data_IF_082696985237
#
_entry.id   IF_082696985237
#
_cell.length_a   1.000
_cell.length_b   1.000
_cell.length_c   1.000
_cell.angle_alpha   90.00
_cell.angle_beta   90.00
_cell.angle_gamma   90.00
#
_symmetry.space_group_name_H-M   'P 1'
#
loop_
_entity.id
_entity.type
_entity.pdbx_description
1 polymer ?
#
# COMPACT_ATOMS: atom_id res chain seq x y z
N UNK A 1 -15.46 -7.42 -8.40
CA UNK A 1 -16.32 -8.27 -7.98
C UNK A 1 -17.52 -7.34 -7.61
N UNK A 2 -19.06 -7.93 -8.58
CA UNK A 2 -20.15 -7.13 -8.23
C UNK A 2 -21.31 -8.05 -7.97
N UNK A 3 -22.14 -7.85 -6.46
CA UNK A 3 -22.97 -8.83 -6.35
C UNK A 3 -23.51 -8.03 -5.13
N UNK A 4 -25.31 -8.86 -5.25
CA UNK A 4 -25.88 -7.79 -4.85
C UNK A 4 -26.39 -6.31 -5.33
N UNK A 5 -25.99 -5.81 -6.15
CA UNK A 5 -25.62 -4.38 -6.64
C UNK A 5 -24.43 -3.80 -5.96
N UNK A 6 -23.70 -4.24 -5.13
CA UNK A 6 -22.57 -3.66 -4.61
C UNK A 6 -21.22 -4.01 -5.55
N UNK A 7 -20.22 -3.29 -5.23
CA UNK A 7 -19.28 -3.09 -6.20
C UNK A 7 -18.26 -3.37 -4.66
N UNK A 8 -17.58 -4.77 -5.08
CA UNK A 8 -16.80 -5.18 -4.20
C UNK A 8 -15.67 -4.92 -4.55
N UNK A 9 -13.98 -4.91 -4.14
CA UNK A 9 -12.96 -5.10 -4.44
C UNK A 9 -12.21 -6.35 -3.70
N UNK A 10 -11.68 -7.04 -4.84
CA UNK A 10 -10.90 -8.25 -4.55
C UNK A 10 -9.40 -8.06 -3.93
N UNK A 11 -9.39 -8.34 -2.85
CA UNK A 11 -8.13 -8.41 -1.50
C UNK A 11 -7.28 -9.66 -1.19
N UNK A 12 -6.29 -9.45 -1.50
CA UNK A 12 -5.26 -10.52 -1.12
C UNK A 12 -4.74 -10.23 -0.05
N UNK A 13 -4.48 -11.21 0.97
CA UNK A 13 -4.13 -11.86 2.70
C UNK A 13 -2.72 -11.39 2.36
N UNK A 14 -1.88 -10.57 3.05
CA UNK A 14 -0.88 -10.25 2.99
C UNK A 14 0.06 -10.67 4.02
N UNK A 15 0.22 -11.62 4.57
CA UNK A 15 1.01 -12.16 6.37
C UNK A 15 0.44 -12.45 7.09
N UNK A 16 0.61 -12.97 8.14
CA UNK A 16 -0.13 -13.59 9.24
C UNK A 16 -1.29 -12.59 9.68
N UNK A 17 -1.97 -12.04 9.52
CA UNK A 17 -2.66 -10.86 9.79
C UNK A 17 -4.08 -11.48 10.66
N UNK A 18 -4.94 -10.66 11.80
CA UNK A 18 -5.76 -10.65 12.36
C UNK A 18 -6.87 -10.49 11.82
N UNK A 19 -7.15 -10.97 10.79
CA UNK A 19 -7.90 -10.56 10.02
C UNK A 19 -8.98 -10.09 10.23
N UNK A 20 -10.03 -11.03 11.69
CA UNK A 20 -11.15 -10.27 11.94
C UNK A 20 -11.28 -8.59 12.58
N UNK A 21 -9.69 -8.10 12.69
CA UNK A 21 -9.41 -7.08 13.67
C UNK A 21 -10.01 -6.05 12.20
N UNK A 22 -10.11 -6.19 11.06
CA UNK A 22 -10.00 -5.47 9.73
C UNK A 22 -11.93 -5.30 9.12
N UNK A 23 -12.68 -6.26 10.27
CA UNK A 23 -14.28 -5.91 9.67
C UNK A 23 -14.30 -4.20 10.86
N UNK A 24 -15.35 -3.88 10.13
CA UNK A 24 -16.20 -3.03 10.52
C UNK A 24 -14.89 -1.52 10.34
N UNK A 25 -14.14 -1.80 9.96
CA UNK A 25 -12.96 -0.42 9.94
C UNK A 25 -13.13 0.17 8.81
N UNK A 26 -13.00 1.32 8.89
CA UNK A 26 -12.92 2.51 8.06
C UNK A 26 -11.92 2.50 7.16
N UNK A 27 -11.97 1.90 5.97
CA UNK A 27 -10.38 1.63 5.16
C UNK A 27 -10.45 2.49 4.29
N UNK A 28 -8.99 2.54 3.86
CA UNK A 28 -8.87 3.19 2.02
C UNK A 28 -7.74 2.80 1.71
N UNK A 29 -6.95 3.00 0.65
CA UNK A 29 -5.64 2.29 -0.17
C UNK A 29 -4.61 3.53 0.12
N UNK A 30 -3.78 2.62 -0.06
CA UNK A 30 -2.03 3.60 0.24
C UNK A 30 -1.12 2.77 -0.82
N UNK A 31 -0.28 2.95 -2.12
CA UNK A 31 0.51 2.33 -2.04
C UNK A 31 1.32 2.83 -3.57
N UNK A 32 2.05 1.93 -4.24
CA UNK A 32 2.69 2.68 -5.31
C UNK A 32 1.72 2.49 -6.81
N UNK A 33 1.58 3.46 -7.79
CA UNK A 33 1.21 2.88 -9.10
C UNK A 33 1.96 3.16 -10.13
N UNK A 34 2.23 2.38 -11.16
CA UNK A 34 2.87 2.52 -12.43
C UNK A 34 2.47 3.06 -13.17
N UNK A 35 2.51 4.35 -14.20
CA UNK A 35 2.24 5.07 -14.65
C UNK A 35 3.07 4.97 -15.84
N UNK A 36 2.44 4.98 -17.23
CA UNK A 36 3.16 4.95 -18.60
C UNK A 36 2.76 6.45 -19.22
N UNK A 37 3.79 7.15 -19.40
CA UNK A 37 3.82 8.57 -20.45
C UNK A 37 4.17 8.28 -21.34
N UNK A 38 3.95 8.88 -22.79
CA UNK A 38 4.48 9.07 -24.14
C UNK A 38 4.92 10.19 -24.41
N UNK A 39 6.04 10.52 -24.62
CA UNK A 39 7.01 11.36 -25.07
C UNK A 39 7.72 11.96 -25.81
N UNK A 40 7.37 12.07 -26.81
CA UNK A 40 7.58 12.65 -28.13
C UNK A 40 8.00 11.55 -28.92
N UNK A 41 7.21 10.31 -28.54
CA UNK A 41 7.06 9.04 -29.27
C UNK A 41 8.04 8.08 -28.71
N UNK A 42 8.46 8.39 -27.69
CA UNK A 42 9.19 7.57 -26.66
C UNK A 42 8.50 6.70 -26.03
N UNK A 43 8.79 5.96 -25.03
CA UNK A 43 7.53 5.30 -24.02
C UNK A 43 8.39 4.95 -23.03
N UNK A 44 8.16 5.72 -21.55
CA UNK A 44 8.30 5.84 -20.44
C UNK A 44 7.79 5.64 -19.55
N UNK A 45 7.82 4.78 -18.09
CA UNK A 45 7.29 4.31 -16.78
C UNK A 45 8.01 5.11 -16.14
N UNK A 46 7.11 4.98 -15.15
CA UNK A 46 7.57 5.64 -13.38
C UNK A 46 6.82 5.26 -12.71
N UNK A 47 6.73 5.27 -11.59
CA UNK A 47 5.99 5.38 -10.28
C UNK A 47 5.96 6.08 -9.40
N UNK A 48 4.75 6.27 -8.69
CA UNK A 48 4.14 7.25 -7.68
C UNK A 48 3.64 6.95 -7.01
N UNK A 49 3.88 7.53 -5.27
CA UNK A 49 3.10 6.89 -4.07
C UNK A 49 1.61 7.54 -4.27
N UNK A 50 0.89 6.77 -3.47
CA UNK A 50 -0.69 7.54 -3.96
C UNK A 50 -1.17 6.89 -2.54
N UNK A 51 -2.18 7.94 -1.96
CA UNK A 51 -3.03 7.68 -0.62
C UNK A 51 -4.46 8.34 -0.68
N UNK A 52 -5.64 7.75 -1.04
CA UNK A 52 -6.73 7.93 -0.81
C UNK A 52 -7.03 8.66 0.82
N UNK A 53 -7.15 10.04 1.50
CA UNK A 53 -7.71 10.10 2.93
C UNK A 53 -8.69 9.92 3.07
N UNK A 54 -9.82 9.75 2.74
CA UNK A 54 -10.95 9.70 2.69
C UNK A 54 -11.16 7.86 3.23
N UNK A 55 -12.32 7.38 4.01
CA UNK A 55 -12.18 5.88 3.89
C UNK A 55 -13.19 5.32 2.65
N UNK A 56 -12.78 5.43 1.61
CA UNK A 56 -13.46 4.77 0.62
C UNK A 56 -14.31 3.32 0.56
N UNK A 57 -13.50 2.64 1.66
CA UNK A 57 -13.96 0.80 1.68
C UNK A 57 -14.21 0.75 2.86
N UNK A 58 -15.07 -0.63 3.50
CA UNK A 58 -15.45 -1.16 4.42
C UNK A 58 -15.71 -2.46 4.35
N UNK A 59 -14.94 -3.36 4.90
CA UNK A 59 -15.05 -4.95 5.30
C UNK A 59 -16.42 -5.00 6.22
N UNK A 60 -17.82 -5.02 5.72
CA UNK A 60 -18.93 -4.97 6.78
C UNK A 60 -19.03 -6.48 7.24
N UNK A 61 -19.18 -6.35 9.03
CA UNK A 61 -19.55 -8.10 9.56
C UNK A 61 -21.35 -8.57 9.14
N UNK A 62 -21.31 -9.96 8.98
CA UNK A 62 -22.40 -10.44 9.28
C UNK A 62 -23.68 -9.81 10.54
N UNK A 63 -24.94 -10.03 10.17
CA UNK A 63 -26.07 -9.06 11.45
C UNK A 63 -25.58 -10.26 12.41
N UNK A 64 -25.37 -10.17 14.05
CA UNK A 64 -25.60 -11.76 14.46
C UNK A 64 -26.92 -12.32 14.33
N UNK A 65 -27.92 -11.86 14.35
CA UNK A 65 -29.25 -12.49 14.17
C UNK A 65 -29.40 -13.76 13.41
N UNK A 66 -28.07 -13.44 12.18
CA UNK A 66 -27.98 -14.35 11.04
C UNK A 66 -26.95 -15.29 11.24
N UNK A 67 -26.16 -15.01 12.29
CA UNK A 67 -25.19 -15.85 12.87
C UNK A 67 -24.68 -16.26 14.26
N UNK A 68 -25.97 -16.83 14.77
CA UNK A 68 -26.12 -17.06 16.40
C UNK A 68 -24.55 -17.57 17.15
N UNK A 69 -24.17 -18.27 16.41
CA UNK A 69 -22.95 -18.71 16.89
C UNK A 69 -21.39 -18.21 16.97
N UNK A 70 -21.62 -16.52 16.05
CA UNK A 70 -20.58 -15.95 16.48
C UNK A 70 -19.69 -15.42 17.27
N UNK A 71 -20.87 -15.59 18.71
CA UNK A 71 -19.67 -14.93 20.02
C UNK A 71 -19.14 -15.87 20.42
N UNK A 72 -19.20 -17.51 19.94
CA UNK A 72 -19.09 -18.89 20.71
C UNK A 72 -17.90 -19.14 19.39
N UNK A 73 -17.32 -18.41 17.98
CA UNK A 73 -15.87 -18.37 17.63
C UNK A 73 -16.11 -17.42 16.18
N UNK A 74 -15.35 -16.51 15.54
CA UNK A 74 -15.83 -15.77 14.67
C UNK A 74 -14.60 -16.43 13.46
N UNK A 75 -15.25 -17.32 12.72
CA UNK A 75 -14.58 -18.19 11.02
C UNK A 75 -14.35 -17.44 10.53
N UNK A 76 -13.01 -16.79 10.04
CA UNK A 76 -13.26 -15.40 8.87
C UNK A 76 -12.66 -16.61 7.39
N UNK A 77 -13.74 -16.64 6.25
CA UNK A 77 -13.28 -17.19 5.34
C UNK A 77 -12.43 -15.93 4.62
N UNK A 78 -10.89 -16.12 4.32
CA UNK A 78 -10.05 -15.08 3.74
C UNK A 78 -10.56 -14.32 2.66
N UNK A 79 -11.10 -15.78 1.77
CA UNK A 79 -11.57 -15.48 0.19
C UNK A 79 -12.96 -14.34 -0.26
N UNK A 80 -13.78 -14.98 0.61
CA UNK A 80 -15.09 -14.94 0.43
C UNK A 80 -15.83 -14.30 1.68
N UNK A 81 -15.34 -13.98 2.65
CA UNK A 81 -15.62 -12.84 3.30
C UNK A 81 -14.97 -11.35 3.85
N UNK A 82 -13.48 -11.29 2.80
CA UNK A 82 -13.02 -10.24 3.31
C UNK A 82 -12.60 -9.04 2.12
N UNK A 83 -13.56 -9.43 1.31
CA UNK A 83 -14.24 -8.58 0.08
C UNK A 83 -14.84 -6.92 1.13
N UNK A 84 -13.78 -6.33 0.78
CA UNK A 84 -14.21 -4.70 1.07
C UNK A 84 -15.38 -4.28 -0.36
N UNK A 85 -16.07 -3.71 0.64
CA UNK A 85 -17.50 -2.91 -0.29
C UNK A 85 -16.77 -1.55 -0.40
N UNK A 86 -16.60 -1.09 -2.14
CA UNK A 86 -16.44 0.31 -2.20
C UNK A 86 -17.13 1.15 -2.93
N UNK A 87 -18.96 1.02 -3.58
CA UNK A 87 -19.75 1.69 -3.64
C UNK A 87 -20.75 1.02 -4.21
N UNK A 88 -21.89 1.34 -4.18
CA UNK A 88 -23.16 0.86 -4.86
C UNK A 88 -23.38 0.95 -6.65
N UNK A 89 -23.80 0.49 -7.59
CA UNK A 89 -23.85 -0.20 -8.51
C UNK A 89 -24.86 1.30 -9.04
N UNK A 90 -25.88 1.48 -8.40
CA UNK A 90 -26.85 2.98 -8.76
C UNK A 90 -25.64 4.08 -8.32
N UNK A 91 -25.05 4.63 -7.69
CA UNK A 91 -24.85 5.59 -7.63
C UNK A 91 -23.31 5.33 -8.43
N UNK A 92 -22.80 4.43 -8.43
CA UNK A 92 -21.64 4.27 -9.70
C UNK A 92 -22.50 4.55 -10.91
N UNK A 93 -22.95 4.40 -11.72
CA UNK A 93 -23.65 4.75 -12.66
C UNK A 93 -24.39 6.45 -12.36
N UNK A 94 -24.64 6.62 -11.43
CA UNK A 94 -25.50 7.83 -12.02
C UNK A 94 -24.03 8.97 -11.43
N UNK A 95 -23.50 8.92 -11.28
CA UNK A 95 -22.08 9.40 -10.99
C UNK A 95 -21.45 9.58 -12.46
N UNK A 96 -21.81 8.25 -13.20
CA UNK A 96 -21.47 8.25 -14.69
C UNK A 96 -21.90 9.78 -15.32
N UNK A 97 -23.00 9.50 -15.44
CA UNK A 97 -24.25 10.37 -16.43
C UNK A 97 -23.72 11.89 -15.95
N UNK A 98 -23.32 12.36 -14.71
CA UNK A 98 -23.27 13.28 -14.19
C UNK A 98 -21.92 13.99 -15.27
N UNK A 99 -20.86 13.28 -15.21
CA UNK A 99 -19.80 13.62 -15.96
C UNK A 99 -19.95 13.71 -17.32
N UNK A 100 -21.26 13.46 -17.94
CA UNK A 100 -20.99 13.21 -19.34
C UNK A 100 -22.04 14.50 -19.26
N UNK A 101 -22.49 14.98 -18.69
CA UNK A 101 -23.57 16.25 -18.83
C UNK A 101 -23.08 17.62 -18.76
N UNK A 102 -22.12 17.60 -18.12
CA UNK A 102 -21.27 18.77 -18.02
C UNK A 102 -20.22 19.33 -19.16
N UNK A 103 -20.22 18.35 -20.01
CA UNK A 103 -19.08 17.88 -21.38
C UNK A 103 -20.44 18.55 -23.02
N UNK A 104 -20.71 19.43 -22.93
CA UNK A 104 -21.71 19.55 -24.32
C UNK A 104 -20.39 20.68 -24.38
N UNK A 105 -20.12 20.34 -25.39
CA UNK A 105 -19.85 21.22 -26.76
C UNK A 105 -18.53 21.16 -27.43
N UNK A 106 -17.97 19.72 -27.72
CA UNK A 106 -18.02 19.59 -29.59
C UNK A 106 -17.42 18.05 -29.92
N UNK A 107 -18.40 17.84 -30.86
CA UNK A 107 -18.67 16.42 -31.52
C UNK A 107 -17.78 15.86 -32.17
N UNK A 108 -17.13 14.89 -31.77
CA UNK A 108 -17.11 13.69 -32.67
C UNK A 108 -17.26 12.67 -32.13
N UNK A 109 -18.49 11.83 -32.45
CA UNK A 109 -18.71 10.50 -32.50
C UNK A 109 -18.03 9.74 -33.19
N UNK A 110 -16.60 9.78 -32.04
CA UNK A 110 -15.89 8.44 -32.72
C UNK A 110 -16.52 7.27 -31.97
N UNK A 111 -16.57 6.05 -32.64
CA UNK A 111 -16.95 4.67 -32.44
C UNK A 111 -15.88 4.42 -32.21
N UNK A 112 -15.57 4.24 -30.99
CA UNK A 112 -14.57 3.45 -30.33
C UNK A 112 -14.91 1.78 -30.26
N UNK A 113 -15.14 1.14 -31.12
CA UNK A 113 -15.24 -0.15 -31.35
C UNK A 113 -13.72 -0.61 -31.20
N UNK A 114 -13.14 -0.73 -30.20
CA UNK A 114 -11.83 -1.09 -30.23
C UNK A 114 -12.25 -1.95 -28.45
N UNK A 115 -11.69 -3.28 -29.20
CA UNK A 115 -11.42 -4.67 -28.34
C UNK A 115 -12.49 -4.22 -26.58
N UNK A 116 -13.21 -5.65 -25.98
CA UNK A 116 -13.25 -5.59 -25.00
C UNK A 116 -12.37 -5.31 -23.97
N UNK A 117 -12.24 -4.33 -23.70
CA UNK A 117 -11.31 -3.85 -22.57
C UNK A 117 -11.39 -4.73 -21.13
N UNK A 118 -10.30 -5.49 -20.86
CA UNK A 118 -10.26 -6.35 -19.74
C UNK A 118 -10.35 -5.31 -18.79
N UNK A 119 -10.84 -5.05 -18.76
CA UNK A 119 -11.00 -4.11 -16.98
C UNK A 119 -11.11 -4.47 -15.94
N UNK A 120 -9.80 -5.09 -15.49
CA UNK A 120 -9.65 -5.81 -14.13
C UNK A 120 -10.13 -5.11 -12.97
N UNK A 121 -10.37 -3.79 -12.76
CA UNK A 121 -10.86 -3.08 -11.82
C UNK A 121 -11.76 -2.33 -11.83
N UNK A 122 -13.29 -2.18 -11.16
CA UNK A 122 -13.68 -1.07 -11.25
C UNK A 122 -13.61 0.32 -11.39
N UNK A 123 -13.94 1.03 -12.58
CA UNK A 123 -13.85 2.35 -13.03
C UNK A 123 -13.53 3.33 -12.01
N UNK A 124 -14.53 3.44 -11.21
CA UNK A 124 -14.57 4.03 -9.67
C UNK A 124 -13.12 3.81 -9.25
N UNK A 125 -12.84 3.30 -8.88
CA UNK A 125 -11.11 2.84 -8.14
C UNK A 125 -9.98 3.26 -9.47
N UNK A 126 -10.13 3.09 -10.59
CA UNK A 126 -9.37 3.72 -11.20
C UNK A 126 -9.35 5.29 -11.20
N UNK A 127 -10.76 6.05 -11.29
CA UNK A 127 -10.68 7.58 -11.58
C UNK A 127 -9.95 8.04 -10.20
N UNK A 128 -10.66 7.60 -9.23
CA UNK A 128 -10.17 8.11 -7.65
C UNK A 128 -8.47 8.27 -7.72
N UNK A 129 -7.53 6.89 -8.30
CA UNK A 129 -6.41 6.82 -8.21
C UNK A 129 -6.17 7.90 -9.51
N UNK A 130 -6.16 8.32 -10.20
CA UNK A 130 -5.85 9.15 -11.68
C UNK A 130 -6.09 10.38 -11.11
N UNK A 131 -7.37 10.61 -10.80
CA UNK A 131 -7.39 11.71 -9.75
C UNK A 131 -6.85 12.55 -8.86
N UNK A 132 -6.11 11.75 -7.85
CA UNK A 132 -5.21 12.02 -6.86
C UNK A 132 -3.75 11.69 -7.23
N UNK A 133 -3.49 11.56 -8.84
CA UNK A 133 -2.41 11.35 -9.35
C UNK A 133 -2.03 12.68 -10.08
N UNK A 134 -3.39 13.31 -10.94
CA UNK A 134 -3.14 13.92 -11.57
C UNK A 134 -3.08 13.27 -13.22
N UNK A 135 -3.21 12.22 -13.41
CA UNK A 135 -3.36 11.81 -14.42
C UNK A 135 -4.72 11.12 -14.90
N UNK A 136 -4.44 10.46 -16.76
CA UNK A 136 -5.35 10.25 -16.94
C UNK A 136 -6.05 8.10 -16.73
N UNK A 137 -7.38 8.03 -16.25
CA UNK A 137 -7.15 6.46 -15.72
C UNK A 137 -6.47 5.70 -16.64
N UNK A 138 -6.59 5.76 -17.86
CA UNK A 138 -5.62 4.80 -18.84
C UNK A 138 -4.22 5.01 -18.95
N UNK A 139 -3.63 5.88 -18.20
CA UNK A 139 -2.15 6.23 -18.04
C UNK A 139 -1.75 5.39 -17.10
N UNK A 140 -2.61 4.65 -15.92
CA UNK A 140 -2.57 3.61 -14.97
C UNK A 140 -2.15 2.14 -15.77
N UNK A 141 -0.85 1.90 -15.54
CA UNK A 141 -0.44 0.48 -16.27
C UNK A 141 -0.50 -0.62 -14.73
N UNK A 142 -0.01 -0.56 -13.42
CA UNK A 142 -0.10 -1.27 -12.78
C UNK A 142 -0.26 -1.04 -11.56
N UNK A 143 -0.65 -1.16 -10.09
CA UNK A 143 -0.63 -0.81 -9.08
C UNK A 143 -0.61 -1.79 -8.02
N UNK A 144 0.52 -1.71 -6.52
CA UNK A 144 0.52 -2.70 -5.15
C UNK A 144 -0.49 -1.70 -4.42
N UNK A 145 -1.44 -1.64 -4.04
CA UNK A 145 -2.19 -1.08 -2.96
C UNK A 145 -2.27 -1.66 -1.92
N UNK A 146 -2.29 -1.52 -1.04
CA UNK A 146 -2.68 -1.25 1.06
C UNK A 146 -4.12 -1.60 1.03
N UNK A 147 -4.73 -2.28 1.61
CA UNK A 147 -5.50 -1.65 2.39
C UNK A 147 -5.07 -1.07 3.77
N UNK A 148 -5.81 0.42 4.48
CA UNK A 148 -5.22 0.38 5.38
C UNK A 148 -6.03 1.62 6.05
N UNK A 149 -6.42 1.16 7.63
CA UNK A 149 -7.15 1.95 8.50
C UNK A 149 -7.38 3.25 8.05
N UNK A 150 -7.97 4.12 8.66
CA UNK A 150 -8.17 5.75 8.40
C UNK A 150 -7.62 6.44 9.62
N UNK A 151 -8.50 5.51 10.58
CA UNK A 151 -8.29 6.11 11.80
C UNK A 151 -6.76 6.76 12.42
N UNK A 152 -6.57 7.86 12.70
CA UNK A 152 -5.55 8.64 13.09
C UNK A 152 -4.68 7.68 13.88
N UNK A 153 -3.36 7.49 13.73
CA UNK A 153 -2.41 7.27 15.56
C UNK A 153 -2.48 8.28 16.27
N UNK A 154 -2.70 7.70 17.74
CA UNK A 154 -3.04 8.30 19.05
C UNK A 154 -2.21 8.10 20.53
N UNK A 155 -1.45 8.66 21.32
CA UNK A 155 -1.80 8.98 22.46
C UNK A 155 -2.66 8.62 23.40
N UNK A 156 -2.99 8.05 24.22
CA UNK A 156 -4.26 7.52 24.72
C UNK A 156 -4.13 6.71 26.26
N UNK A 157 -5.50 6.50 26.67
CA UNK A 157 -5.18 5.66 27.85
C UNK A 157 -5.71 7.11 28.88
N UNK A 158 -6.23 6.41 30.04
CA UNK A 158 -6.81 7.35 31.09
C UNK A 158 -5.55 8.41 31.33
N UNK A 159 -4.01 7.89 31.48
CA UNK A 159 -3.07 8.78 31.88
C UNK A 159 -2.23 9.31 30.52
N UNK A 160 -2.79 8.91 29.35
CA UNK A 160 -2.01 9.25 28.24
C UNK A 160 -0.45 8.73 28.08
N UNK A 161 -0.66 7.26 28.07
CA UNK A 161 0.61 6.76 28.72
C UNK A 161 0.81 5.14 27.25
N UNK A 162 -0.03 5.42 26.47
CA UNK A 162 -0.63 4.20 25.44
C UNK A 162 -0.27 4.90 23.92
N UNK A 163 0.30 4.18 23.19
CA UNK A 163 0.36 4.58 21.87
C UNK A 163 -0.88 3.68 21.02
N UNK A 164 -1.94 4.03 20.88
CA UNK A 164 -2.82 3.19 19.96
C UNK A 164 -2.57 3.72 18.10
N UNK A 165 -2.26 2.68 17.13
CA UNK A 165 -1.73 2.46 16.32
C UNK A 165 -1.63 1.45 15.60
N UNK A 166 -2.20 1.48 14.39
CA UNK A 166 -1.76 0.15 13.31
C UNK A 166 -0.28 0.06 12.72
N UNK A 167 -0.13 -0.94 12.91
CA UNK A 167 1.24 -1.18 12.06
C UNK A 167 2.56 -0.96 13.23
N UNK A 168 2.57 -0.77 14.39
CA UNK A 168 3.63 -0.62 15.04
C UNK A 168 4.67 -1.93 14.96
N UNK A 169 4.07 -2.98 14.77
CA UNK A 169 5.11 -3.87 13.92
C UNK A 169 4.58 -3.76 12.65
N UNK A 170 6.59 -3.41 11.93
CA UNK A 170 7.17 -3.41 12.94
C UNK A 170 8.11 -1.70 12.66
N UNK A 171 6.79 -0.82 12.04
CA UNK A 171 7.05 0.83 11.82
C UNK A 171 7.55 1.40 12.88
N UNK A 172 7.70 0.59 14.26
CA UNK A 172 8.00 1.51 15.50
C UNK A 172 9.71 1.43 15.58
N UNK A 173 10.06 -0.19 16.01
CA UNK A 173 11.54 -0.33 15.75
C UNK A 173 12.07 0.40 14.49
N UNK A 174 11.64 0.35 12.97
CA UNK A 174 12.22 1.15 11.70
C UNK A 174 12.51 2.48 12.46
N UNK A 175 11.33 3.36 12.69
CA UNK A 175 11.58 4.39 13.12
C UNK A 175 12.52 4.89 14.06
N UNK A 176 12.11 4.01 15.33
CA UNK A 176 13.28 4.19 16.68
C UNK A 176 15.05 3.81 16.16
N UNK A 177 15.31 3.12 14.95
CA UNK A 177 16.29 2.55 14.62
C UNK A 177 17.02 3.72 14.03
N UNK A 178 16.00 4.20 12.69
CA UNK A 178 16.34 5.30 11.52
C UNK A 178 16.30 6.77 12.65
N UNK A 179 15.52 7.20 13.87
CA UNK A 179 15.82 8.17 14.65
C UNK A 179 17.17 8.10 15.53
N UNK A 180 17.22 7.00 15.64
CA UNK A 180 18.80 6.72 17.07
C UNK A 180 19.94 6.85 15.94
N UNK A 181 20.02 6.62 14.47
CA UNK A 181 21.13 6.94 13.79
C UNK A 181 21.07 8.87 13.57
N UNK A 182 19.89 9.08 12.94
CA UNK A 182 20.08 10.39 12.85
C UNK A 182 20.50 11.06 14.40
N UNK A 183 19.94 10.87 15.49
CA UNK A 183 20.84 11.49 16.36
C UNK A 183 21.90 11.90 16.73
N UNK A 184 22.59 10.27 16.67
CA UNK A 184 23.70 9.41 16.54
C UNK A 184 24.84 10.43 15.64
N UNK A 185 24.60 10.95 14.44
CA UNK A 185 25.40 11.36 13.66
C UNK A 185 24.86 13.19 13.75
N UNK A 186 24.42 13.51 14.21
CA UNK A 186 23.79 15.24 14.33
C UNK A 186 24.74 16.19 14.45
N UNK A 187 26.11 16.44 14.51
CA UNK A 187 27.19 16.77 14.67
C UNK A 187 28.16 16.65 13.74
N UNK A 188 29.00 17.19 13.42
CA UNK A 188 30.26 16.94 12.21
C UNK A 188 31.13 16.13 13.22
N UNK A 189 31.33 16.59 14.24
CA UNK A 189 32.38 15.94 15.62
C UNK A 189 31.69 14.32 15.42
N UNK A 190 30.25 14.64 15.59
CA UNK A 190 29.69 12.85 16.45
C UNK A 190 30.49 11.39 15.95
N UNK A 191 30.99 11.84 14.65
CA UNK A 191 32.19 10.95 14.28
C UNK A 191 33.00 10.83 13.80
N UNK A 192 33.86 11.72 14.13
CA UNK A 192 35.15 11.51 14.52
C UNK A 192 36.42 11.01 14.99
N UNK A 193 35.84 10.08 16.66
CA UNK A 193 36.31 9.03 17.29
C UNK A 193 35.57 8.05 16.38
N UNK A 194 34.68 7.70 15.67
CA UNK A 194 34.34 6.50 14.90
C UNK A 194 34.74 5.62 14.05
N UNK A 195 35.10 4.46 14.95
CA UNK A 195 36.16 3.57 14.33
C UNK A 195 35.22 2.51 13.09
N UNK A 196 34.24 2.61 13.54
CA UNK A 196 33.28 1.77 12.36
C UNK A 196 32.34 2.72 11.55
N UNK A 197 31.22 1.63 11.36
CA UNK A 197 30.29 2.01 9.96
C UNK A 197 28.94 1.90 10.79
N UNK A 198 28.10 2.77 11.08
CA UNK A 198 26.50 2.72 11.53
C UNK A 198 25.69 2.67 10.53
N UNK A 199 25.31 1.72 10.84
CA UNK A 199 23.99 1.41 9.42
C UNK A 199 22.79 0.62 10.10
N UNK A 200 21.95 1.04 9.22
CA UNK A 200 20.24 0.50 9.61
C UNK A 200 20.10 -0.03 7.82
N UNK A 201 19.47 -0.96 8.66
CA UNK A 201 19.22 -1.78 7.27
C UNK A 201 17.60 -1.80 8.14
N UNK A 202 16.44 -1.74 6.62
CA UNK A 202 14.63 -1.79 6.78
C UNK A 202 14.51 -2.77 5.82
N UNK A 203 14.29 -3.61 5.96
CA UNK A 203 13.53 -4.62 5.03
C UNK A 203 11.93 -4.65 4.70
N UNK A 204 11.85 -5.09 3.70
CA UNK A 204 10.25 -5.57 3.12
C UNK A 204 10.09 -6.83 3.35
N UNK A 205 9.08 -7.68 3.34
CA UNK A 205 8.99 -8.72 3.21
C UNK A 205 9.11 -9.98 4.91
N UNK A 206 9.20 -9.24 5.67
CA UNK A 206 9.49 -10.10 6.59
C UNK A 206 8.26 -11.01 6.97
N UNK A 207 6.82 -10.57 6.99
CA UNK A 207 5.81 -11.33 7.30
C UNK A 207 5.40 -12.62 6.49
N UNK A 208 5.87 -12.45 5.39
CA UNK A 208 5.93 -13.45 4.59
C UNK A 208 7.19 -14.37 4.40
N UNK A 209 8.57 -14.48 5.12
CA UNK A 209 9.07 -14.98 5.09
C UNK A 209 10.87 -14.15 4.32
N UNK A 210 10.86 -13.28 4.17
CA UNK A 210 12.23 -12.53 3.97
C UNK A 210 12.44 -12.89 2.91
N UNK A 211 11.95 -14.05 1.71
CA UNK A 211 12.65 -14.45 0.68
C UNK A 211 12.12 -13.74 -0.99
N UNK A 212 12.81 -12.84 -0.93
CA UNK A 212 13.08 -11.51 -1.78
C UNK A 212 13.89 -10.89 -2.08
N UNK A 213 14.00 -10.38 -3.67
CA UNK A 213 14.71 -9.53 -3.96
C UNK A 213 15.19 -8.21 -2.62
N UNK A 214 14.14 -7.54 -2.18
CA UNK A 214 14.28 -6.42 -1.09
C UNK A 214 13.73 -6.82 0.38
N UNK A 215 14.17 -8.24 0.70
CA UNK A 215 13.58 -9.28 1.96
C UNK A 215 15.20 -9.59 2.46
N UNK A 216 15.26 -9.70 3.69
CA UNK A 216 16.05 -9.75 4.64
C UNK A 216 17.04 -11.18 4.44
N UNK A 217 16.52 -12.17 3.65
CA UNK A 217 16.90 -13.02 2.89
C UNK A 217 18.00 -12.78 1.86
N UNK A 218 17.49 -11.37 1.20
CA UNK A 218 18.28 -11.26 0.30
C UNK A 218 19.94 -10.91 0.07
N UNK A 219 20.56 -11.26 -1.07
CA UNK A 219 21.84 -10.40 -0.52
C UNK A 219 22.49 -8.92 -0.49
N UNK A 220 21.29 -8.00 -0.64
CA UNK A 220 22.03 -6.89 -0.82
C UNK A 220 22.53 -6.02 0.56
N UNK A 221 22.24 -6.72 1.82
CA UNK A 221 22.94 -6.12 2.80
C UNK A 221 24.96 -6.71 2.82
N UNK A 222 24.38 -8.10 2.08
CA UNK A 222 26.21 -8.49 1.89
C UNK A 222 26.68 -7.78 0.74
N UNK A 223 26.25 -7.58 -0.41
CA UNK A 223 26.38 -6.57 -0.94
C UNK A 223 26.88 -5.17 -1.03
N UNK A 224 26.27 -4.70 -0.13
CA UNK A 224 26.08 -3.35 0.47
C UNK A 224 27.47 -3.38 1.28
N UNK A 225 28.25 -4.55 2.33
CA UNK A 225 28.65 -4.50 3.16
C UNK A 225 30.13 -4.77 2.10
N UNK A 226 30.30 -5.66 1.14
CA UNK A 226 31.08 -5.90 0.28
C UNK A 226 31.86 -4.35 -0.36
N UNK A 227 30.94 -3.65 -1.16
CA UNK A 227 31.17 -2.44 -1.95
C UNK A 227 31.94 -1.50 -0.82
N UNK A 228 31.32 -1.28 -0.12
CA UNK A 228 31.87 -0.07 1.11
C UNK A 228 33.12 -0.77 1.43
N UNK A 229 33.23 -2.00 2.29
CA UNK A 229 35.00 -2.47 2.69
C UNK A 229 36.01 -2.48 1.28
N UNK A 230 35.65 -2.86 0.23
CA UNK A 230 36.45 -2.78 -1.30
C UNK A 230 36.75 -1.34 -1.36
N UNK A 231 35.79 -0.11 -1.57
CA UNK A 231 35.94 0.72 -1.31
C UNK A 231 37.11 1.39 -0.77
N UNK A 232 36.87 1.39 0.74
CA UNK A 232 38.36 1.64 1.49
C UNK A 232 39.58 0.68 1.74
N UNK A 233 39.17 -0.63 1.01
CA UNK A 233 40.43 -1.75 1.11
C UNK A 233 40.43 -2.25 -0.10
N UNK A 234 40.79 -2.14 -1.62
CA UNK A 234 40.43 -2.63 -2.55
C UNK A 234 41.30 -4.08 -2.83
N UNK A 235 41.92 -4.87 -1.89
CA UNK A 235 42.79 -5.66 -1.43
C UNK A 235 42.23 -7.06 -0.94
N UNK A 236 41.38 -6.63 0.73
CA UNK A 236 41.57 -7.37 1.41
C UNK A 236 40.35 -8.62 1.11
N UNK A 237 40.28 -9.48 1.37
CA UNK A 237 39.41 -10.99 1.22
C UNK A 237 38.29 -10.46 2.22
N UNK A 238 37.44 -9.94 1.99
CA UNK A 238 36.36 -9.76 3.39
C UNK A 238 35.37 -10.77 3.47
N UNK A 239 35.59 -11.85 4.73
CA UNK A 239 34.95 -12.64 5.14
C UNK A 239 33.63 -12.01 5.82
N UNK A 240 32.51 -12.78 5.13
CA UNK A 240 31.46 -11.94 6.63
C UNK A 240 30.65 -13.31 7.39
N UNK A 241 30.61 -13.40 8.59
CA UNK A 241 30.03 -14.47 9.01
C UNK A 241 28.79 -14.01 9.48
N UNK A 242 27.40 -15.05 8.86
CA UNK A 242 26.00 -14.13 9.68
C UNK A 242 26.11 -15.60 10.75
#
# INVERSE_FOLDING_TARGET
VVKGGILEVGVQTYGGGLWHTWFDRDLTVAGRVILRKEIAGSVSYSHRLVRIEEPIMRVPSLAIHLDRGVNDGFKVNTQTHLLPILATSLKAEANKVSSESDSVESGKKENDKTGSSNVKHHPILLQLLASKLECEPGDICDFELQACDTQPSIVAGAAKEFVFSGRLDNLCMSFCSLKALIDATSSDSSLEEEPGIRMVALFDHEECGSNSAQGAGSPVVLDAMSRITDFFSPNSKVSFFF
#
